data_IF_378320613002
#
_entry.id   IF_378320613002
#
_cell.length_a   1.000
_cell.length_b   1.000
_cell.length_c   1.000
_cell.angle_alpha   90.00
_cell.angle_beta   90.00
_cell.angle_gamma   90.00
#
_symmetry.space_group_name_H-M   'P 1'
#
loop_
_entity.id
_entity.type
_entity.pdbx_description
1 polymer ?
#
# COMPACT_ATOMS: atom_id res chain seq x y z
N UNK A 1 21.22 15.61 -20.39
CA UNK A 1 19.91 15.61 -20.09
C UNK A 1 19.06 15.04 -20.45
N UNK A 2 19.03 14.17 -20.84
CA UNK A 2 17.69 13.13 -21.59
C UNK A 2 16.99 11.97 -21.89
N UNK A 3 17.68 11.29 -20.16
CA UNK A 3 16.82 10.12 -20.11
C UNK A 3 15.63 9.97 -18.71
N UNK A 4 14.96 10.93 -19.02
CA UNK A 4 13.61 10.97 -18.07
C UNK A 4 11.99 10.81 -19.39
N UNK A 5 12.37 10.25 -20.40
CA UNK A 5 10.88 10.26 -21.27
C UNK A 5 11.13 9.10 -21.82
N UNK A 6 12.04 8.20 -21.79
CA UNK A 6 11.56 6.41 -22.48
C UNK A 6 10.96 6.33 -21.08
N UNK A 7 10.95 6.32 -19.95
CA UNK A 7 10.54 5.16 -18.62
C UNK A 7 8.74 5.94 -18.69
N UNK A 8 8.40 6.83 -18.95
CA UNK A 8 7.00 7.44 -19.36
C UNK A 8 6.50 6.73 -20.13
N UNK A 9 7.08 6.59 -21.51
CA UNK A 9 6.82 5.99 -22.76
C UNK A 9 6.28 4.64 -22.33
N UNK A 10 7.50 3.77 -21.98
CA UNK A 10 7.16 2.44 -21.18
C UNK A 10 6.12 2.18 -20.60
N UNK A 11 5.72 3.22 -19.85
CA UNK A 11 4.84 3.37 -18.84
C UNK A 11 3.44 3.27 -19.57
N UNK A 12 3.89 3.91 -20.10
CA UNK A 12 2.22 4.20 -21.17
C UNK A 12 1.52 3.12 -21.83
N UNK A 13 3.18 2.67 -22.31
CA UNK A 13 2.67 1.37 -23.65
C UNK A 13 2.27 0.39 -22.72
N UNK A 14 2.86 -0.15 -21.68
CA UNK A 14 2.72 -1.11 -20.52
C UNK A 14 1.27 -1.09 -20.17
N UNK A 15 0.65 0.21 -19.56
CA UNK A 15 -0.26 0.28 -19.19
C UNK A 15 -1.54 -0.07 -20.46
N UNK A 16 -1.22 0.66 -21.84
CA UNK A 16 -2.34 0.08 -23.09
C UNK A 16 -2.33 -1.17 -23.10
N UNK A 17 -0.92 -1.90 -22.98
CA UNK A 17 -0.92 -3.74 -23.37
C UNK A 17 -1.76 -3.71 -22.43
N UNK A 18 -1.80 -3.46 -20.93
CA UNK A 18 -2.27 -4.24 -19.87
C UNK A 18 -4.28 -3.98 -19.71
N UNK A 19 -4.03 -2.44 -20.05
CA UNK A 19 -5.72 -2.33 -20.35
C UNK A 19 -6.26 -3.35 -21.26
N UNK A 20 -5.15 -3.41 -22.68
CA UNK A 20 -5.60 -4.27 -23.78
C UNK A 20 -6.24 -5.21 -23.21
N UNK A 21 -5.39 -6.62 -22.03
CA UNK A 21 -5.26 -7.31 -21.37
C UNK A 21 -6.66 -7.53 -20.73
N UNK A 22 -6.75 -6.75 -20.02
CA UNK A 22 -7.48 -6.69 -19.10
C UNK A 22 -8.96 -6.36 -19.71
N UNK A 23 -9.38 -6.02 -20.67
CA UNK A 23 -10.18 -5.62 -21.21
C UNK A 23 -10.57 -6.87 -22.42
N UNK A 24 -9.58 -7.72 -22.71
CA UNK A 24 -9.94 -9.35 -23.36
C UNK A 24 -10.41 -10.00 -22.32
N UNK A 25 -9.74 -10.43 -20.70
CA UNK A 25 -9.96 -11.66 -20.26
C UNK A 25 -11.57 -11.78 -19.66
N UNK A 26 -12.67 -10.57 -19.79
CA UNK A 26 -13.76 -10.31 -19.58
C UNK A 26 -14.77 -10.61 -20.51
N UNK A 27 -14.93 -10.90 -21.09
CA UNK A 27 -15.83 -10.91 -22.59
C UNK A 27 -16.07 -9.96 -22.66
N UNK A 28 -15.55 -9.11 -23.27
CA UNK A 28 -15.62 -7.41 -24.14
C UNK A 28 -15.73 -7.86 -25.50
N UNK A 29 -16.25 -8.71 -26.47
CA UNK A 29 -16.89 -8.39 -27.92
C UNK A 29 -17.78 -7.74 -28.16
N UNK A 30 -18.83 -7.42 -27.16
CA UNK A 30 -19.78 -6.08 -27.89
C UNK A 30 -18.93 -4.68 -27.97
N UNK A 31 -17.56 -4.35 -27.39
CA UNK A 31 -17.27 -2.78 -27.16
C UNK A 31 -16.10 -2.39 -28.60
N UNK A 32 -15.84 -3.71 -29.09
CA UNK A 32 -15.40 -3.31 -30.67
C UNK A 32 -15.57 -2.34 -31.34
N UNK A 33 -17.35 -3.03 -31.71
CA UNK A 33 -18.12 -1.88 -32.19
C UNK A 33 -18.05 -0.64 -31.78
N UNK A 34 -18.82 -0.23 -30.61
CA UNK A 34 -18.98 1.09 -30.22
C UNK A 34 -18.22 2.16 -30.05
N UNK A 35 -16.72 1.46 -29.76
CA UNK A 35 -15.16 2.50 -29.89
C UNK A 35 -14.92 2.82 -30.79
N UNK A 36 -15.28 2.63 -32.13
CA UNK A 36 -15.53 3.43 -33.72
C UNK A 36 -15.67 4.58 -33.49
N UNK A 37 -17.26 4.17 -32.94
CA UNK A 37 -18.04 5.66 -33.06
C UNK A 37 -18.03 6.98 -32.03
N UNK A 38 -17.95 6.86 -31.07
CA UNK A 38 -17.07 7.84 -29.89
C UNK A 38 -15.94 7.97 -30.23
N UNK A 39 -15.08 7.79 -31.11
CA UNK A 39 -13.96 8.57 -31.53
C UNK A 39 -14.01 9.89 -33.08
N UNK A 40 -15.11 9.93 -33.21
CA UNK A 40 -16.15 10.56 -33.92
C UNK A 40 -16.49 12.14 -33.71
N UNK A 41 -17.34 11.73 -32.05
CA UNK A 41 -17.76 13.16 -31.98
C UNK A 41 -17.05 13.51 -30.47
N UNK A 42 -16.48 14.69 -30.47
CA UNK A 42 -15.69 15.62 -29.91
C UNK A 42 -16.05 16.21 -28.87
N UNK A 43 -16.87 15.36 -28.02
CA UNK A 43 -17.56 15.78 -26.68
C UNK A 43 -16.97 15.87 -25.28
N UNK A 44 -16.87 17.11 -24.74
CA UNK A 44 -16.01 16.99 -23.33
C UNK A 44 -16.77 16.83 -22.23
N UNK A 45 -17.95 15.48 -22.55
CA UNK A 45 -18.28 15.33 -20.79
C UNK A 45 -18.53 13.48 -21.16
N UNK A 46 -17.97 12.90 -20.10
CA UNK A 46 -17.71 11.49 -20.17
C UNK A 46 -19.16 11.02 -20.09
N UNK A 47 -19.43 9.73 -20.65
CA UNK A 47 -21.04 9.25 -21.16
C UNK A 47 -21.48 8.64 -19.59
N UNK A 48 -22.95 8.99 -18.84
CA UNK A 48 -23.41 8.00 -17.95
C UNK A 48 -23.58 6.57 -18.28
N UNK A 49 -23.31 5.52 -17.14
CA UNK A 49 -23.23 4.50 -16.82
C UNK A 49 -24.35 4.05 -17.75
N UNK A 50 -25.67 4.40 -18.07
CA UNK A 50 -26.61 3.99 -19.22
C UNK A 50 -26.67 3.82 -20.42
N UNK A 51 -25.09 5.30 -20.66
CA UNK A 51 -25.03 5.09 -22.21
C UNK A 51 -23.56 4.70 -22.74
N UNK A 52 -22.98 3.99 -21.69
CA UNK A 52 -21.72 3.02 -22.04
C UNK A 52 -22.46 1.69 -22.31
N UNK A 53 -23.27 0.66 -21.70
CA UNK A 53 -23.56 -0.42 -22.17
C UNK A 53 -22.75 -1.78 -21.06
N UNK A 54 -21.74 -1.06 -20.37
CA UNK A 54 -20.97 -2.05 -19.73
C UNK A 54 -21.60 -2.46 -17.96
N UNK A 55 -21.62 -3.11 -17.87
CA UNK A 55 -21.44 -4.21 -16.26
C UNK A 55 -21.48 -2.71 -15.41
N UNK A 56 -21.87 -2.96 -14.07
CA UNK A 56 -21.96 -2.22 -13.37
C UNK A 56 -20.38 -1.64 -12.39
N UNK A 57 -20.18 -3.18 -12.49
CA UNK A 57 -18.94 -3.58 -11.74
C UNK A 57 -17.56 -2.55 -12.52
N UNK A 58 -18.08 -2.86 -14.07
CA UNK A 58 -16.60 -2.33 -15.25
C UNK A 58 -16.50 -0.80 -14.86
N UNK A 59 -18.23 -0.25 -15.71
CA UNK A 59 -18.11 0.78 -15.03
C UNK A 59 -17.34 1.78 -13.88
N UNK A 60 -17.50 1.41 -12.61
CA UNK A 60 -17.42 1.75 -11.33
C UNK A 60 -15.57 1.41 -11.08
N UNK A 61 -15.25 0.70 -11.71
CA UNK A 61 -13.46 -0.03 -11.83
C UNK A 61 -13.27 1.32 -12.71
N UNK A 62 -13.44 2.22 -13.78
CA UNK A 62 -13.11 2.80 -14.49
C UNK A 62 -13.20 4.06 -14.28
N UNK A 63 -14.05 4.06 -13.70
CA UNK A 63 -14.38 5.42 -13.07
C UNK A 63 -13.27 6.19 -11.87
N UNK A 64 -13.50 4.69 -11.02
CA UNK A 64 -12.21 4.94 -10.17
C UNK A 64 -11.00 5.50 -10.39
N UNK A 65 -10.45 4.82 -11.80
CA UNK A 65 -9.24 5.02 -12.35
C UNK A 65 -8.86 6.12 -12.87
N UNK A 66 -9.98 6.57 -13.28
CA UNK A 66 -10.02 8.06 -14.13
C UNK A 66 -10.48 9.19 -12.63
N UNK A 67 -11.11 8.99 -11.95
CA UNK A 67 -11.62 10.22 -10.73
C UNK A 67 -10.55 9.56 -9.43
N UNK A 68 -9.24 8.54 -9.52
CA UNK A 68 -8.76 8.00 -7.93
C UNK A 68 -8.46 8.93 -7.44
N UNK A 69 -8.47 10.81 -6.98
CA UNK A 69 -8.78 11.31 -6.28
C UNK A 69 -10.02 11.38 -5.10
N UNK A 70 -10.55 11.11 -6.37
CA UNK A 70 -11.80 11.92 -5.51
C UNK A 70 -12.22 9.91 -5.11
N UNK A 71 -11.98 9.03 -5.79
CA UNK A 71 -12.12 7.51 -4.99
C UNK A 71 -11.57 7.29 -3.47
N UNK A 72 -10.43 7.75 -3.55
CA UNK A 72 -9.96 7.65 -2.54
C UNK A 72 -10.19 8.72 -1.24
N UNK A 73 -10.84 10.33 -1.73
CA UNK A 73 -11.17 10.78 -0.70
C UNK A 73 -12.84 9.94 -0.21
N UNK A 74 -13.41 9.79 -1.34
CA UNK A 74 -14.70 8.90 -0.72
C UNK A 74 -14.40 7.46 0.31
N UNK A 75 -13.48 6.73 0.17
CA UNK A 75 -13.07 5.87 0.79
C UNK A 75 -12.96 6.19 2.51
N UNK A 76 -12.39 7.67 2.60
CA UNK A 76 -11.59 8.46 4.06
C UNK A 76 -12.46 9.07 4.36
N UNK A 77 -14.30 9.26 4.08
CA UNK A 77 -15.05 10.73 3.98
C UNK A 77 -15.34 10.31 5.61
N UNK A 78 -15.01 9.17 6.21
CA UNK A 78 -15.72 9.22 7.63
C UNK A 78 -14.90 9.43 8.64
N UNK A 79 -12.91 9.19 8.23
CA UNK A 79 -11.97 9.16 8.66
C UNK A 79 -11.20 10.19 9.46
N UNK A 80 -11.02 10.58 10.28
CA UNK A 80 -9.95 12.00 10.07
C UNK A 80 -8.63 11.56 10.71
N UNK A 81 -7.88 12.01 9.67
CA UNK A 81 -6.60 11.31 8.85
C UNK A 81 -5.39 12.61 9.93
N UNK A 82 -5.02 11.50 10.32
CA UNK A 82 -3.78 12.11 10.54
C UNK A 82 -2.55 12.92 9.30
N UNK A 83 -2.24 14.01 9.75
CA UNK A 83 -1.09 14.45 9.03
C UNK A 83 0.23 13.62 9.14
N UNK A 84 1.32 13.27 7.97
CA UNK A 84 2.04 12.89 8.27
C UNK A 84 3.39 13.42 9.27
N UNK A 85 3.28 14.63 9.02
CA UNK A 85 3.88 15.38 10.10
C UNK A 85 3.37 15.21 11.54
N UNK A 86 2.72 15.10 11.89
CA UNK A 86 2.10 14.75 13.39
C UNK A 86 2.00 13.24 13.57
N UNK A 87 2.85 12.25 13.11
CA UNK A 87 3.00 10.91 13.29
C UNK A 87 4.47 11.12 13.56
N UNK A 88 5.02 10.58 14.47
CA UNK A 88 6.48 10.29 14.85
C UNK A 88 6.86 9.67 13.92
N UNK A 89 8.67 10.17 13.52
CA UNK A 89 9.49 9.89 12.85
C UNK A 89 9.76 8.59 13.14
N UNK A 90 10.00 7.64 13.67
CA UNK A 90 10.64 6.45 14.57
C UNK A 90 9.74 5.39 13.88
N UNK A 91 8.21 6.02 13.72
CA UNK A 91 6.61 4.93 12.88
C UNK A 91 6.78 5.43 11.53
N UNK A 92 6.65 6.21 10.84
CA UNK A 92 7.66 6.29 9.53
C UNK A 92 8.74 5.60 9.23
N UNK A 93 10.06 5.83 9.89
CA UNK A 93 10.90 5.10 9.05
C UNK A 93 10.84 3.44 9.58
N UNK A 94 10.24 3.14 10.71
CA UNK A 94 10.11 2.05 11.14
C UNK A 94 8.97 0.68 9.93
N UNK A 95 8.14 1.47 9.50
CA UNK A 95 7.62 0.94 8.81
C UNK A 95 7.66 0.89 7.25
N UNK A 96 8.62 1.95 6.93
CA UNK A 96 9.64 1.99 5.40
C UNK A 96 10.73 0.64 5.59
N UNK A 97 10.99 1.08 6.54
CA UNK A 97 12.69 -0.14 6.78
C UNK A 97 11.78 -1.69 6.57
N UNK A 98 10.61 -2.24 7.36
CA UNK A 98 10.32 -3.61 7.56
C UNK A 98 9.26 -3.82 6.45
N UNK A 99 8.40 -3.18 5.77
CA UNK A 99 7.94 -3.14 4.59
C UNK A 99 8.09 -2.87 2.91
N UNK A 100 8.70 -1.84 3.06
CA UNK A 100 9.43 -1.17 1.80
C UNK A 100 10.43 -0.17 1.75
N UNK A 101 11.60 -0.97 2.07
CA UNK A 101 13.12 -0.29 2.34
C UNK A 101 13.30 1.16 1.47
N UNK A 102 12.53 1.05 -0.07
CA UNK A 102 13.30 1.64 -1.48
C UNK A 102 12.02 2.57 -1.46
N UNK A 103 10.84 2.65 -0.59
CA UNK A 103 9.77 3.44 -0.97
C UNK A 103 10.20 4.86 -1.81
N UNK A 104 10.60 5.21 -1.36
CA UNK A 104 10.74 6.49 -2.10
C UNK A 104 11.91 6.56 -3.06
N UNK A 105 12.19 5.22 -3.72
CA UNK A 105 13.10 4.92 -5.17
C UNK A 105 12.26 4.56 -6.23
N UNK A 106 11.11 4.06 -6.16
CA UNK A 106 10.49 2.99 -7.14
C UNK A 106 8.99 3.62 -7.16
N UNK A 107 8.91 3.63 -8.06
CA UNK A 107 6.79 4.05 -8.48
C UNK A 107 5.99 3.33 -8.54
N UNK A 108 5.39 3.01 -6.95
CA UNK A 108 4.76 2.12 -7.14
C UNK A 108 4.92 0.84 -7.05
N UNK A 109 5.88 -0.24 -7.87
CA UNK A 109 6.23 -1.36 -7.58
C UNK A 109 7.49 -1.32 -7.85
N UNK A 110 8.15 -2.14 -6.94
CA UNK A 110 9.80 -2.39 -7.01
C UNK A 110 10.22 -3.81 -7.38
N UNK A 111 10.34 -3.67 -8.97
CA UNK A 111 10.89 -4.97 -9.53
C UNK A 111 12.05 -5.73 -8.94
N UNK A 112 13.11 -5.57 -8.20
CA UNK A 112 14.35 -5.71 -7.88
C UNK A 112 13.88 -6.08 -6.47
N UNK A 113 13.00 -5.75 -5.68
CA UNK A 113 12.66 -6.55 -4.44
C UNK A 113 11.46 -7.74 -4.78
N UNK A 114 11.02 -7.71 -5.92
CA UNK A 114 9.94 -8.58 -5.89
C UNK A 114 10.55 -9.83 -6.48
N UNK A 115 12.00 -9.35 -7.65
CA UNK A 115 13.04 -10.77 -8.07
C UNK A 115 14.04 -10.95 -7.34
N UNK A 116 14.68 -10.00 -5.77
CA UNK A 116 14.92 -10.77 -4.88
C UNK A 116 14.33 -11.51 -4.01
N UNK A 117 12.87 -11.03 -3.82
CA UNK A 117 11.88 -11.72 -2.96
C UNK A 117 11.40 -13.22 -3.60
N UNK A 118 11.62 -13.52 -5.26
CA UNK A 118 11.07 -14.80 -6.01
C UNK A 118 12.07 -15.37 -5.44
N UNK A 119 13.84 -15.03 -5.62
CA UNK A 119 14.65 -15.91 -5.76
C UNK A 119 15.12 -16.43 -4.13
N UNK A 120 14.76 -15.94 -3.20
CA UNK A 120 14.83 -15.92 -1.66
C UNK A 120 13.90 -17.34 -1.60
N UNK A 121 12.44 -16.93 -1.87
CA UNK A 121 11.19 -17.81 -1.97
C UNK A 121 11.51 -19.13 -2.33
N UNK A 122 12.11 -19.04 -3.46
CA UNK A 122 12.54 -20.24 -4.60
C UNK A 122 13.83 -20.90 -3.46
N UNK A 123 14.89 -20.39 -2.79
CA UNK A 123 15.86 -20.97 -2.90
C UNK A 123 15.39 -21.81 -1.07
N UNK A 124 14.73 -21.35 -0.61
CA UNK A 124 14.31 -22.05 1.08
C UNK A 124 12.72 -22.80 0.87
N UNK A 125 12.46 -22.98 -0.41
CA UNK A 125 10.78 -23.71 -1.03
C UNK A 125 9.88 -23.10 -0.38
N UNK A 126 9.65 -22.10 0.29
CA UNK A 126 8.84 -21.43 1.07
C UNK A 126 8.76 -19.78 0.78
N UNK A 127 7.27 -19.42 0.88
CA UNK A 127 7.02 -17.76 1.22
C UNK A 127 7.84 -17.12 2.64
N UNK A 128 9.04 -16.64 2.25
CA UNK A 128 10.22 -16.19 3.50
C UNK A 128 10.10 -14.64 3.34
N UNK A 129 9.95 -14.18 1.77
CA UNK A 129 10.09 -12.83 2.12
C UNK A 129 8.63 -12.01 1.16
N UNK A 130 8.42 -10.74 1.23
CA UNK A 130 7.04 -10.28 0.46
C UNK A 130 8.14 -9.17 -0.59
N UNK A 131 7.47 -9.55 -1.91
CA UNK A 131 7.73 -8.28 -2.70
C UNK A 131 7.00 -7.51 -3.10
N UNK A 132 5.45 -6.91 -2.52
CA UNK A 132 4.80 -6.06 -2.42
C UNK A 132 5.14 -4.55 -1.69
N UNK A 133 4.86 -3.97 -2.44
CA UNK A 133 5.64 -2.22 -2.19
C UNK A 133 4.51 -1.86 -1.14
N UNK A 134 4.78 -0.62 -0.36
CA UNK A 134 3.49 0.47 0.28
C UNK A 134 2.15 1.10 -0.15
N UNK A 135 2.85 1.22 -1.29
CA UNK A 135 2.15 1.63 -2.54
C UNK A 135 0.71 0.73 -3.10
N UNK A 136 1.25 -0.64 -3.12
CA UNK A 136 0.40 -2.05 -3.92
C UNK A 136 -0.85 -2.40 -2.57
N UNK A 137 0.32 -2.01 -1.27
CA UNK A 137 -0.73 -2.90 -0.12
C UNK A 137 -1.91 -1.77 0.55
N UNK A 138 -1.78 -0.28 -0.12
CA UNK A 138 -2.29 0.81 0.03
C UNK A 138 -3.94 0.65 -0.71
N UNK A 139 -3.32 0.47 -2.30
CA UNK A 139 -4.34 -0.30 -3.35
C UNK A 139 -5.03 -1.14 -2.90
N UNK A 140 -4.76 -2.09 -2.91
CA UNK A 140 -5.49 -3.31 -2.21
C UNK A 140 -5.84 -3.25 -0.92
N UNK A 141 -5.87 -2.35 0.11
CA UNK A 141 -6.60 -1.71 1.24
C UNK A 141 -8.11 -0.91 1.14
N UNK A 142 -7.45 -0.21 0.25
CA UNK A 142 -8.80 1.07 -0.39
C UNK A 142 -9.61 0.44 -1.08
N UNK A 143 -9.51 -0.71 -2.00
CA UNK A 143 -10.32 -0.69 -3.50
C UNK A 143 -10.62 -2.37 -4.14
N UNK A 144 -9.55 -3.03 -3.14
CA UNK A 144 -9.35 -4.64 -3.52
C UNK A 144 -10.20 -5.50 -2.67
N UNK A 145 -11.36 -6.31 -3.01
CA UNK A 145 -11.71 -7.31 -2.35
C UNK A 145 -10.10 -8.65 -1.79
N UNK A 146 -10.77 -9.52 -0.49
CA UNK A 146 -9.70 -10.40 0.23
C UNK A 146 -9.23 -11.58 -0.85
N UNK A 147 -10.32 -11.67 -1.61
CA UNK A 147 -9.59 -12.86 -2.37
C UNK A 147 -8.62 -13.06 -3.13
N UNK A 148 -7.57 -13.96 -3.53
CA UNK A 148 -6.49 -14.32 -3.76
C UNK A 148 -6.39 -14.30 -5.51
N UNK A 149 -6.79 -13.97 -6.20
CA UNK A 149 -6.74 -14.35 -7.63
C UNK A 149 -5.77 -13.51 -8.25
N UNK A 150 -4.96 -14.16 -9.67
CA UNK A 150 -4.32 -13.57 -10.69
C UNK A 150 -4.70 -12.23 -10.97
N UNK A 151 -6.45 -12.22 -11.31
CA UNK A 151 -7.03 -10.94 -12.00
C UNK A 151 -6.52 -9.55 -10.72
N UNK A 152 -7.16 -9.94 -9.60
CA UNK A 152 -7.06 -8.99 -8.42
C UNK A 152 -5.18 -8.50 -8.46
N UNK A 153 -4.57 -9.53 -8.39
CA UNK A 153 -2.91 -8.92 -8.51
C UNK A 153 -2.49 -8.19 -9.51
N UNK A 154 -3.39 -8.57 -10.57
CA UNK A 154 -3.10 -7.32 -12.01
C UNK A 154 -3.65 -5.71 -11.41
N UNK A 155 -4.71 -6.14 -11.19
CA UNK A 155 -5.80 -4.97 -10.92
C UNK A 155 -4.70 -3.92 -9.92
N UNK A 156 -4.52 -4.78 -8.53
CA UNK A 156 -3.69 -4.19 -7.47
C UNK A 156 -2.36 -3.48 -7.94
N UNK A 157 -1.62 -3.94 -8.96
CA UNK A 157 -0.55 -3.22 -9.65
C UNK A 157 -1.01 -1.95 -10.67
N UNK A 158 -1.87 -1.85 -11.47
CA UNK A 158 -2.05 -1.20 -11.96
C UNK A 158 -2.76 0.39 -11.61
N UNK A 159 -3.30 -0.27 -10.20
CA UNK A 159 -4.01 0.84 -9.18
C UNK A 159 -2.34 1.48 -7.86
N UNK A 160 -1.64 1.18 -7.79
CA UNK A 160 0.09 1.34 -7.59
C UNK A 160 0.50 2.06 -8.54
N UNK A 161 0.12 1.63 -9.64
CA UNK A 161 1.29 3.34 -10.15
C UNK A 161 0.10 4.16 -10.65
N UNK A 162 -1.05 3.86 -10.65
CA UNK A 162 -2.02 5.15 -10.77
C UNK A 162 -1.87 6.48 -9.57
N UNK A 163 -1.94 5.23 -8.29
CA UNK A 163 -1.57 6.42 -6.94
C UNK A 163 0.06 7.07 -7.17
N UNK A 164 0.94 6.53 -7.58
CA UNK A 164 2.08 7.12 -7.85
C UNK A 164 2.00 8.25 -8.50
N UNK A 165 1.29 7.75 -9.91
CA UNK A 165 0.85 9.44 -10.80
C UNK A 165 -0.03 10.18 -10.32
N UNK A 166 -0.64 9.95 -8.97
CA UNK A 166 -1.83 11.35 -8.76
C UNK A 166 -1.34 11.84 -7.10
N UNK A 167 -0.37 11.10 -6.46
CA UNK A 167 -0.02 11.09 -5.24
C UNK A 167 1.75 11.77 -5.07
N UNK A 168 1.87 12.18 -4.13
CA UNK A 168 3.40 12.05 -3.79
C UNK A 168 3.38 11.13 -2.60
N UNK A 169 4.77 10.58 -2.31
CA UNK A 169 5.14 9.77 -1.55
C UNK A 169 4.34 9.93 -0.47
N UNK A 170 4.82 10.98 -0.01
CA UNK A 170 4.47 11.24 1.43
C UNK A 170 2.54 11.52 1.74
N UNK A 171 2.21 11.76 0.53
CA UNK A 171 0.96 11.23 0.74
C UNK A 171 0.31 10.11 1.09
N UNK A 172 1.00 9.33 -0.08
CA UNK A 172 1.08 7.43 -0.01
C UNK A 172 1.15 7.19 1.68
N UNK A 173 2.00 7.81 1.79
CA UNK A 173 2.95 7.28 3.03
C UNK A 173 1.93 7.38 4.22
N UNK A 174 1.22 8.65 4.25
CA UNK A 174 -0.20 9.16 4.82
C UNK A 174 -1.21 8.54 5.21
N UNK A 175 -1.75 8.08 3.90
CA UNK A 175 -2.88 7.42 3.29
C UNK A 175 -2.59 6.10 4.09
N UNK A 176 -1.45 5.67 3.52
CA UNK A 176 -1.18 4.26 4.42
C UNK A 176 -1.29 4.39 5.68
N UNK A 177 -0.75 4.74 6.51
CA UNK A 177 -0.28 5.12 8.14
C UNK A 177 -1.79 5.17 8.98
N UNK A 178 -2.79 5.70 7.98
CA UNK A 178 -4.08 6.11 8.43
C UNK A 178 -5.35 4.92 7.87
N UNK A 179 -4.65 4.08 7.04
CA UNK A 179 -6.15 2.93 6.82
C UNK A 179 -5.50 1.68 6.89
N UNK A 180 -4.75 1.24 7.23
CA UNK A 180 -3.96 -0.10 7.47
C UNK A 180 -4.60 -0.56 8.79
N UNK A 181 -5.00 -1.89 9.11
CA UNK A 181 -5.70 -2.45 10.14
C UNK A 181 -4.18 -2.97 10.85
N UNK A 182 -4.27 -2.37 12.05
CA UNK A 182 -2.98 -2.92 13.17
C UNK A 182 -3.60 -3.41 14.58
N UNK A 183 -4.59 -4.97 13.85
CA UNK A 183 -4.98 -5.16 15.25
C UNK A 183 -6.08 -5.01 16.13
N UNK A 184 -6.65 -5.69 17.23
CA UNK A 184 -7.70 -5.19 17.99
C UNK A 184 -8.62 -4.04 17.67
N UNK A 185 -8.88 -4.43 16.41
CA UNK A 185 -9.96 -3.36 16.04
C UNK A 185 -9.59 -2.06 15.75
N UNK A 186 -8.19 -1.71 15.99
CA UNK A 186 -7.76 -0.41 15.44
C UNK A 186 -7.21 -0.35 13.40
N UNK A 187 -7.98 0.54 13.33
CA UNK A 187 -7.73 1.05 11.57
C UNK A 187 -6.73 2.33 11.84
N UNK A 188 -5.88 2.25 10.99
CA UNK A 188 -4.81 3.37 10.73
C UNK A 188 -4.31 4.16 12.35
N UNK A 189 -3.10 4.77 12.36
CA UNK A 189 -2.05 5.00 13.55
C UNK A 189 -2.74 5.61 14.53
N UNK A 190 -3.81 6.77 14.84
CA UNK A 190 -4.52 7.26 15.37
C UNK A 190 -5.25 6.21 15.96
N UNK A 191 -6.09 5.19 15.76
CA UNK A 191 -6.54 4.59 16.75
C UNK A 191 -5.44 3.60 17.36
N UNK A 192 -4.70 3.28 16.40
CA UNK A 192 -3.37 2.15 17.21
C UNK A 192 -2.87 2.56 18.21
N UNK A 193 -2.34 3.90 17.81
CA UNK A 193 -1.34 4.71 19.34
C UNK A 193 -2.60 4.65 20.49
N UNK A 194 -3.57 4.71 20.28
CA UNK A 194 -4.15 5.38 20.95
C UNK A 194 -5.14 4.10 21.80
N UNK A 195 -5.25 2.75 21.40
CA UNK A 195 -5.17 1.31 21.82
C UNK A 195 -4.45 0.60 22.45
N UNK A 196 -3.25 0.82 21.89
CA UNK A 196 -2.31 -0.13 22.49
C UNK A 196 -1.41 0.93 23.66
N UNK A 197 -1.43 2.41 23.42
CA UNK A 197 -0.66 2.67 24.32
C UNK A 197 -1.27 3.94 24.98
N UNK A 198 -2.57 4.30 25.07
CA UNK A 198 -2.97 5.27 24.80
C UNK A 198 -2.50 6.98 24.70
N UNK A 199 -1.55 6.99 23.60
CA UNK A 199 -1.15 8.17 23.23
C UNK A 199 -1.07 8.86 21.93
N UNK A 200 -1.06 9.89 21.55
CA UNK A 200 -1.10 10.43 20.80
C UNK A 200 -0.18 9.91 19.65
N UNK A 201 0.03 9.43 17.91
CA UNK A 201 0.84 8.93 16.92
C UNK A 201 2.21 9.55 17.14
N UNK A 202 1.83 11.19 17.64
CA UNK A 202 3.18 12.32 17.23
C UNK A 202 4.32 12.14 18.59
N UNK A 203 3.50 11.07 19.68
CA UNK A 203 4.40 10.70 20.59
C UNK A 203 4.65 9.33 21.09
N UNK A 204 4.86 8.56 20.20
CA UNK A 204 5.25 6.98 20.08
C UNK A 204 7.04 7.38 20.11
N UNK A 205 7.14 6.42 20.77
CA UNK A 205 8.76 6.33 20.73
C UNK A 205 9.30 5.74 19.84
N UNK A 206 10.56 4.78 19.81
CA UNK A 206 10.98 3.92 19.22
C UNK A 206 10.61 2.53 19.57
N UNK A 207 10.51 2.49 20.32
CA UNK A 207 9.79 0.85 20.70
C UNK A 207 8.49 0.48 20.83
N UNK A 208 7.94 1.45 21.44
CA UNK A 208 6.37 1.81 20.23
C UNK A 208 5.84 1.46 19.37
N UNK A 209 6.81 2.58 17.91
CA UNK A 209 6.75 2.57 16.98
C UNK A 209 7.36 1.34 16.20
N UNK A 210 8.19 0.43 16.64
CA UNK A 210 8.70 -1.04 15.75
C UNK A 210 7.61 -2.23 16.36
N UNK A 211 7.02 -1.72 17.41
CA UNK A 211 6.14 -2.80 17.49
C UNK A 211 4.99 -2.75 16.67
N UNK A 212 4.60 -1.37 16.43
CA UNK A 212 3.45 -1.41 16.01
C UNK A 212 3.93 -1.52 14.35
N UNK A 213 4.89 -0.82 13.77
CA UNK A 213 5.11 -0.63 12.27
C UNK A 213 5.27 -2.44 11.91
N UNK A 214 5.48 -3.78 12.51
CA UNK A 214 5.71 -4.91 12.75
C UNK A 214 4.13 -5.47 12.65
N UNK A 215 3.09 -4.87 12.96
CA UNK A 215 1.62 -5.59 12.89
C UNK A 215 0.74 -5.79 11.54
N UNK A 216 1.00 -4.93 10.64
CA UNK A 216 0.13 -5.28 9.58
C UNK A 216 0.55 -6.25 8.64
N UNK A 217 1.69 -6.94 8.66
CA UNK A 217 2.30 -8.23 8.18
C UNK A 217 0.98 -9.90 8.72
N UNK A 218 0.73 -9.49 10.02
CA UNK A 218 -0.32 -10.23 11.05
C UNK A 218 -1.14 -9.88 12.13
N UNK A 219 -1.92 -8.83 11.57
CA UNK A 219 -2.69 -7.93 12.49
C UNK A 219 -2.94 -8.16 13.66
N UNK A 220 -3.78 -9.59 13.13
CA UNK A 220 -4.80 -10.13 14.79
C UNK A 220 -3.32 -11.19 15.21
N UNK A 221 -3.04 -11.89 14.70
CA UNK A 221 -2.30 -13.11 15.30
C UNK A 221 -0.80 -11.83 16.02
N UNK A 222 -0.29 -10.83 15.41
CA UNK A 222 1.11 -9.93 16.15
C UNK A 222 0.63 -8.99 16.94
N UNK A 223 -0.60 -8.82 17.39
CA UNK A 223 -1.46 -7.63 18.54
C UNK A 223 -0.78 -8.39 19.80
N UNK A 224 -0.18 -7.47 20.62
CA UNK A 224 0.85 -7.81 21.92
C UNK A 224 -0.13 -8.49 22.55
N UNK A 225 -1.83 -8.44 22.79
CA UNK A 225 -3.13 -8.59 23.67
C UNK A 225 -3.45 -9.95 23.12
N UNK A 226 -3.19 -10.20 22.33
CA UNK A 226 -3.62 -11.96 21.57
C UNK A 226 -2.00 -12.89 21.72
N UNK A 227 -0.96 -12.28 21.88
CA UNK A 227 0.75 -12.99 21.55
C UNK A 227 1.68 -11.64 21.57
N UNK A 228 1.81 -11.58 23.00
CA UNK A 228 3.09 -10.83 23.54
C UNK A 228 4.39 -11.21 22.66
N UNK A 229 4.62 -12.11 23.29
CA UNK A 229 5.84 -12.81 22.21
C UNK A 229 6.23 -12.52 20.79
N UNK A 230 5.07 -13.17 19.88
CA UNK A 230 5.04 -13.34 18.38
C UNK A 230 5.24 -11.43 18.16
N UNK A 231 5.11 -10.61 18.82
CA UNK A 231 4.66 -9.44 19.05
C UNK A 231 6.05 -8.74 18.76
N UNK A 232 6.68 -9.17 20.51
CA UNK A 232 8.54 -8.92 20.43
C UNK A 232 8.95 -9.50 19.65
N UNK A 233 9.03 -10.29 18.55
CA UNK A 233 9.91 -11.26 18.07
C UNK A 233 10.00 -10.60 17.05
N UNK A 234 8.53 -10.06 16.21
CA UNK A 234 8.22 -9.42 14.98
C UNK A 234 9.03 -8.09 15.35
N UNK A 235 9.32 -7.35 16.40
CA UNK A 235 9.25 -6.11 16.64
C UNK A 235 11.06 -6.24 16.88
N UNK A 236 11.77 -7.51 17.05
CA UNK A 236 13.39 -7.24 16.85
C UNK A 236 13.84 -7.47 15.20
N UNK A 237 12.86 -8.15 14.32
CA UNK A 237 13.12 -8.35 12.75
C UNK A 237 12.57 -6.06 12.04
N UNK A 238 11.94 -5.72 12.96
CA UNK A 238 11.46 -4.12 12.47
C UNK A 238 12.74 -3.62 12.99
N UNK A 239 13.37 -3.39 14.24
CA UNK A 239 14.50 -2.84 14.54
C UNK A 239 15.70 -3.46 13.73
N UNK A 240 15.81 -4.56 13.57
CA UNK A 240 17.12 -5.14 12.24
C UNK A 240 16.89 -4.45 11.40
N UNK A 241 16.06 -4.69 10.48
CA UNK A 241 15.78 -3.75 9.48
C UNK A 241 16.06 -2.32 9.70
N UNK A 242 15.52 -1.12 10.71
CA UNK A 242 16.03 0.19 11.14
C UNK A 242 17.77 0.12 11.30
N UNK A 243 17.64 -0.63 11.73
CA UNK A 243 19.64 -0.66 11.69
C UNK A 243 20.11 -1.16 10.66
N UNK A 244 19.57 -2.01 9.80
CA UNK A 244 20.19 -2.51 8.44
C UNK A 244 20.24 -1.44 7.37
N UNK A 245 19.19 -0.59 7.63
CA UNK A 245 19.15 0.34 6.59
C UNK A 245 19.64 2.22 7.07
N UNK A 246 20.27 1.77 8.49
CA UNK A 246 20.62 3.39 8.80
C UNK A 246 20.22 3.67 9.34
N UNK A 247 18.61 3.83 9.85
CA UNK A 247 18.09 4.41 10.97
C UNK A 247 18.33 5.18 11.76
N UNK A 248 18.66 3.49 12.42
CA UNK A 248 19.46 3.21 13.72
C UNK A 248 20.98 2.52 13.85
N UNK A 249 21.61 3.17 14.69
CA UNK A 249 22.66 1.79 15.14
C UNK A 249 22.40 0.14 15.86
N UNK A 250 22.95 -0.40 15.56
CA UNK A 250 22.99 -1.70 16.24
C UNK A 250 23.09 -1.78 17.61
N UNK A 251 23.41 -0.72 18.35
CA UNK A 251 23.32 -0.25 19.80
C UNK A 251 22.35 -0.29 20.20
N UNK A 252 21.39 0.88 19.86
CA UNK A 252 19.95 1.65 19.62
C UNK A 252 18.78 0.18 19.72
N UNK A 253 19.43 -0.52 18.42
CA UNK A 253 18.03 -1.18 18.16
C UNK A 253 17.93 -2.54 19.33
N UNK A 254 19.53 -2.85 20.29
CA UNK A 254 19.75 -4.38 21.24
C UNK A 254 18.51 -3.43 22.16
N UNK A 255 19.48 -2.18 22.69
CA UNK A 255 18.70 -0.95 23.52
C UNK A 255 16.67 -1.32 23.85
N UNK A 256 16.56 -1.25 22.36
CA UNK A 256 15.11 -0.93 22.09
C UNK A 256 14.59 -1.86 22.11
N UNK A 257 15.30 -3.10 21.84
CA UNK A 257 13.96 -4.23 22.33
C UNK A 257 13.88 -4.71 23.58
N UNK A 258 15.07 -4.54 24.30
CA UNK A 258 14.84 -4.55 25.58
C UNK A 258 13.80 -3.46 26.25
N UNK A 259 14.07 -2.25 26.03
CA UNK A 259 12.54 -1.16 26.83
C UNK A 259 11.30 -2.40 27.20
N UNK A 260 11.00 -2.09 27.95
CA UNK A 260 9.82 -2.16 28.35
C UNK A 260 9.08 -1.32 27.92
N UNK A 261 7.37 -2.32 27.44
CA UNK A 261 6.68 -1.98 27.14
C UNK A 261 5.42 -2.02 27.55
N UNK A 262 4.63 -0.07 28.00
CA UNK A 262 3.77 -0.79 29.03
C UNK A 262 2.21 -0.48 27.79
N UNK A 263 1.58 -1.36 27.65
CA UNK A 263 0.16 -1.61 27.06
C UNK A 263 -0.72 -0.72 27.61
N UNK A 264 -1.51 -0.18 27.14
CA UNK A 264 -3.06 0.31 27.72
C UNK A 264 -3.99 -0.60 27.92
N UNK A 265 -4.31 -1.00 29.28
CA UNK A 265 -5.28 -2.07 29.60
C UNK A 265 -6.92 -1.66 29.25
#
# INVERSE_FOLDING_TARGET
>A
MRRLRWGRVLLVFFCLAFLGAFLSFDGLSPLKQQGQSLLQEGTRQLPSFESTGLPKNAWQRLHRLIFLRDAVAEQLKERPLTPLRDIALPMQQALIAVEDHRFYQHAGVDMESILRASLVNLQFGAITEGGSTITQQLAKNLFLSHEQTMGRKAEEFALALLLEARFSKDEILELYLNTIYFGAGAYGIQEASSVYFGKSPASLSLAEASLLAGMPQAPSRLSPYNDFDAAKKRQSIVLAALSRYGYITPGTATETQNTALRLRQ
#
